data_IF_463116404020
#
_entry.id   IF_463116404020
#
_cell.length_a   1.000
_cell.length_b   1.000
_cell.length_c   1.000
_cell.angle_alpha   90.00
_cell.angle_beta   90.00
_cell.angle_gamma   90.00
#
_symmetry.space_group_name_H-M   'P 1'
#
loop_
_entity.id
_entity.type
_entity.pdbx_description
1 polymer ?
#
# COMPACT_ATOMS: atom_id res chain seq x y z
N UNK A 1 -28.63 13.47 61.75
CA UNK A 1 -27.45 13.26 61.06
C UNK A 1 -28.25 12.69 59.93
N UNK A 2 -28.35 13.44 58.67
CA UNK A 2 -28.38 12.43 57.48
C UNK A 2 -26.54 12.12 56.65
N UNK A 3 -26.88 10.66 56.51
CA UNK A 3 -25.86 10.59 55.40
C UNK A 3 -26.14 10.80 54.20
N UNK A 4 -25.78 11.84 53.18
CA UNK A 4 -25.84 11.58 52.09
C UNK A 4 -24.85 10.72 51.37
N UNK A 5 -25.51 9.54 50.24
CA UNK A 5 -24.61 8.83 49.95
C UNK A 5 -24.89 9.59 48.57
N UNK A 6 -23.39 9.66 47.95
CA UNK A 6 -23.11 9.90 46.55
C UNK A 6 -22.67 8.69 45.56
N UNK A 7 -23.65 8.47 44.77
CA UNK A 7 -23.36 7.21 44.45
C UNK A 7 -22.50 8.02 42.93
N UNK A 8 -21.09 7.84 42.62
CA UNK A 8 -20.86 8.12 41.34
C UNK A 8 -20.84 6.99 40.37
N UNK A 9 -21.53 7.80 39.27
CA UNK A 9 -21.69 6.80 37.96
C UNK A 9 -20.48 7.01 37.08
N UNK A 10 -19.97 6.42 37.25
CA UNK A 10 -18.37 5.92 35.73
C UNK A 10 -18.87 5.57 34.98
N UNK A 11 -19.08 6.61 33.70
CA UNK A 11 -19.73 6.46 32.50
C UNK A 11 -18.01 6.02 31.57
N UNK A 12 -18.34 4.66 30.89
CA UNK A 12 -16.93 4.50 30.77
C UNK A 12 -17.04 4.77 28.90
N UNK A 13 -16.34 5.37 28.22
CA UNK A 13 -16.26 5.51 26.96
C UNK A 13 -15.30 5.05 26.43
N UNK A 14 -16.65 4.09 25.91
CA UNK A 14 -16.28 2.62 24.92
C UNK A 14 -15.69 3.79 23.43
N UNK A 15 -14.50 3.47 23.52
CA UNK A 15 -13.81 4.25 21.96
C UNK A 15 -14.02 2.92 21.22
N UNK A 16 -14.51 2.68 20.03
CA UNK A 16 -14.79 2.19 18.98
C UNK A 16 -13.83 2.46 18.07
N UNK A 17 -13.09 1.27 17.90
CA UNK A 17 -11.64 1.95 16.99
C UNK A 17 -12.88 1.44 15.64
N UNK A 18 -12.74 2.58 14.60
CA UNK A 18 -13.45 2.59 13.36
C UNK A 18 -12.11 2.20 12.64
N UNK A 19 -12.41 1.01 12.10
CA UNK A 19 -11.84 0.54 10.60
C UNK A 19 -12.23 1.28 9.95
N UNK A 20 -11.36 2.00 9.03
CA UNK A 20 -11.43 2.70 7.43
C UNK A 20 -11.42 1.30 6.64
N UNK A 21 -13.04 1.57 5.59
CA UNK A 21 -12.82 0.60 4.81
C UNK A 21 -12.05 0.76 3.51
N UNK A 22 -11.29 -0.55 2.90
CA UNK A 22 -10.60 0.20 1.84
C UNK A 22 -10.94 0.88 0.77
N UNK A 23 -9.89 1.46 0.09
CA UNK A 23 -10.37 2.52 -0.96
C UNK A 23 -10.69 1.64 -2.13
N UNK A 24 -12.11 1.67 -3.02
CA UNK A 24 -11.73 0.47 -4.11
C UNK A 24 -11.32 1.34 -5.34
N UNK A 25 -10.65 0.88 -6.26
CA UNK A 25 -9.89 0.98 -7.13
C UNK A 25 -10.20 2.41 -7.82
N UNK A 26 -11.59 1.89 -8.24
CA UNK A 26 -12.05 3.03 -9.23
C UNK A 26 -12.00 3.87 -8.56
N UNK A 27 -12.11 4.40 -7.31
CA UNK A 27 -12.62 5.85 -6.90
C UNK A 27 -11.36 6.22 -5.91
N UNK A 28 -10.18 5.54 -6.45
CA UNK A 28 -8.42 6.32 -6.30
C UNK A 28 -8.79 7.76 -6.53
N UNK A 29 -7.70 8.53 -6.04
CA UNK A 29 -7.78 10.31 -6.67
C UNK A 29 -6.35 9.85 -6.38
N UNK A 30 -5.85 10.23 -7.75
CA UNK A 30 -4.30 10.54 -8.18
C UNK A 30 -3.96 12.06 -8.79
N UNK A 31 -3.14 13.37 -8.04
CA UNK A 31 -3.60 13.93 -8.17
C UNK A 31 -1.45 13.97 -8.68
N UNK A 32 -1.59 14.66 -10.27
CA UNK A 32 -0.09 14.28 -10.82
C UNK A 32 0.55 12.87 -10.37
N UNK A 33 -0.29 11.67 -10.38
CA UNK A 33 0.25 10.13 -9.71
C UNK A 33 0.21 10.02 -8.85
N UNK A 34 0.31 11.01 -7.43
CA UNK A 34 0.08 11.30 -6.58
C UNK A 34 -0.97 10.57 -5.65
N UNK A 35 -0.80 9.58 -5.10
CA UNK A 35 -2.19 9.04 -3.82
C UNK A 35 -1.77 9.76 -2.83
N UNK A 36 -2.18 10.52 -1.85
CA UNK A 36 -1.84 11.20 -0.59
C UNK A 36 -2.66 10.21 0.62
N UNK A 37 -4.14 9.84 0.28
CA UNK A 37 -4.44 9.20 1.20
C UNK A 37 -4.15 7.55 1.36
N UNK A 38 -4.51 6.99 2.70
CA UNK A 38 -4.14 5.46 2.74
C UNK A 38 -4.95 4.51 1.39
N UNK A 39 -4.51 3.69 1.22
CA UNK A 39 -6.00 3.06 0.57
C UNK A 39 -6.36 1.75 1.43
N UNK A 40 -6.21 1.27 2.20
CA UNK A 40 -5.69 0.41 3.32
C UNK A 40 -6.78 0.99 4.57
N UNK A 41 -6.20 2.45 4.84
CA UNK A 41 -6.80 2.83 6.48
C UNK A 41 -5.73 2.02 7.65
N UNK A 42 -5.05 1.40 7.43
CA UNK A 42 -3.89 0.14 7.99
C UNK A 42 -2.57 0.31 7.81
N UNK A 43 -1.64 0.71 9.01
CA UNK A 43 -0.39 0.91 8.35
C UNK A 43 0.15 -0.05 7.36
N UNK A 44 1.31 0.22 6.86
CA UNK A 44 2.23 -1.14 5.76
C UNK A 44 2.65 -2.43 6.94
N UNK A 45 3.00 -3.35 6.45
CA UNK A 45 3.88 -4.52 7.21
C UNK A 45 4.95 -4.67 6.11
N UNK A 46 6.27 -4.20 6.46
CA UNK A 46 7.12 -4.42 5.60
C UNK A 46 7.77 -5.49 5.79
N UNK A 47 7.78 -6.54 6.60
CA UNK A 47 7.95 -7.86 6.48
C UNK A 47 7.15 -8.96 5.54
N UNK A 48 5.94 -8.66 5.52
CA UNK A 48 4.86 -8.61 4.58
C UNK A 48 5.38 -8.41 3.22
N UNK A 49 5.46 -7.06 2.93
CA UNK A 49 5.98 -6.38 2.37
C UNK A 49 6.65 -6.88 1.06
N UNK A 50 7.72 -7.62 1.94
CA UNK A 50 8.94 -7.66 1.33
C UNK A 50 9.11 -9.29 0.96
N UNK A 51 8.11 -9.97 1.55
CA UNK A 51 7.57 -11.71 0.88
C UNK A 51 6.70 -10.96 -0.17
N UNK A 52 5.65 -10.17 -0.51
CA UNK A 52 5.13 -9.82 -1.69
C UNK A 52 5.94 -9.32 -2.69
N UNK A 53 7.20 -8.61 -2.37
CA UNK A 53 8.09 -7.87 -3.51
C UNK A 53 8.39 -8.88 -3.91
N UNK A 54 8.91 -10.07 -3.83
CA UNK A 54 9.81 -11.51 -4.41
C UNK A 54 9.08 -12.03 -4.71
N UNK A 55 7.35 -12.60 -3.99
CA UNK A 55 6.60 -13.89 -4.44
C UNK A 55 6.38 -13.70 -5.92
N UNK A 56 6.57 -14.42 -6.79
CA UNK A 56 5.96 -14.34 -8.29
C UNK A 56 4.93 -14.53 -8.62
N UNK A 57 3.81 -14.74 -7.68
CA UNK A 57 2.37 -15.13 -7.75
C UNK A 57 1.90 -13.87 -7.09
N UNK A 58 2.01 -12.71 -6.20
CA UNK A 58 1.85 -11.61 -5.94
C UNK A 58 2.61 -10.52 -6.29
N UNK A 59 3.42 -9.42 -5.84
CA UNK A 59 4.07 -8.36 -6.44
C UNK A 59 4.63 -8.65 -7.73
N UNK A 60 5.65 -9.94 -7.54
CA UNK A 60 6.70 -10.01 -8.42
C UNK A 60 7.40 -9.49 -8.95
N UNK A 61 7.99 -8.42 -8.05
CA UNK A 61 9.13 -7.15 -8.19
C UNK A 61 10.17 -7.28 -8.63
N UNK A 62 11.27 -8.09 -8.20
CA UNK A 62 12.16 -8.97 -8.40
C UNK A 62 11.90 -8.95 -10.17
N UNK A 63 11.46 -9.61 -10.63
CA UNK A 63 11.59 -9.98 -12.19
C UNK A 63 11.76 -8.90 -12.92
N UNK A 64 11.58 -7.35 -12.71
CA UNK A 64 11.69 -6.72 -13.21
C UNK A 64 13.22 -5.49 -12.64
N UNK A 65 13.05 -5.26 -11.04
CA UNK A 65 14.00 -4.34 -10.57
C UNK A 65 15.06 -5.24 -9.73
N UNK A 66 15.90 -4.82 -9.60
CA UNK A 66 17.17 -4.91 -8.67
C UNK A 66 16.69 -4.68 -7.25
N UNK A 67 17.23 -5.17 -5.97
CA UNK A 67 17.14 -4.45 -4.91
C UNK A 67 18.55 -5.31 -3.93
N UNK A 68 19.05 -4.59 -3.83
CA UNK A 68 20.18 -4.73 -2.75
C UNK A 68 20.11 -5.32 -1.59
N UNK A 69 18.79 -4.81 -0.99
CA UNK A 69 18.25 -5.19 0.70
C UNK A 69 18.02 -6.92 -0.11
N UNK A 70 17.99 -7.97 -0.75
CA UNK A 70 16.92 -8.91 -1.41
C UNK A 70 18.48 -9.84 -1.78
N UNK A 71 19.87 -9.59 -2.10
CA UNK A 71 20.90 -10.11 -2.66
C UNK A 71 20.72 -12.05 -2.06
N UNK A 72 20.10 -12.14 -1.45
CA UNK A 72 19.67 -14.07 -1.27
C UNK A 72 18.90 -13.89 -2.02
N UNK A 73 17.99 -13.75 -2.87
CA UNK A 73 17.21 -14.18 -3.81
C UNK A 73 18.29 -13.98 -5.31
N UNK A 74 18.40 -15.11 -5.85
CA UNK A 74 19.03 -15.56 -6.72
C UNK A 74 18.67 -14.91 -8.56
N UNK A 75 17.78 -14.05 -8.63
CA UNK A 75 17.61 -13.60 -9.63
C UNK A 75 16.54 -11.87 -9.32
N UNK A 76 17.58 -11.26 -9.66
CA UNK A 76 16.86 -9.87 -10.45
C UNK A 76 16.82 -9.29 -11.30
N UNK A 77 15.58 -8.94 -12.07
CA UNK A 77 15.30 -8.44 -13.21
C UNK A 77 15.72 -6.78 -13.38
N UNK A 78 16.47 -6.46 -14.69
CA UNK A 78 17.24 -5.36 -14.84
C UNK A 78 16.08 -4.21 -15.65
N UNK A 79 15.10 -4.51 -15.90
CA UNK A 79 13.89 -3.59 -16.63
C UNK A 79 13.84 -2.34 -16.30
N UNK A 80 13.28 -2.54 -14.93
CA UNK A 80 12.95 -1.29 -13.97
C UNK A 80 14.12 -0.59 -13.31
N UNK A 81 14.18 0.65 -12.71
CA UNK A 81 14.93 1.60 -11.83
C UNK A 81 15.07 0.20 -10.66
N UNK A 82 16.71 0.28 -10.33
CA UNK A 82 17.01 -0.04 -8.73
C UNK A 82 16.47 0.47 -7.76
N UNK A 83 15.60 -0.25 -6.79
CA UNK A 83 15.44 -0.29 -5.61
C UNK A 83 16.08 0.61 -4.50
N UNK A 84 17.70 0.26 -4.45
CA UNK A 84 17.91 0.93 -3.48
C UNK A 84 17.93 2.64 -3.69
N UNK A 85 17.30 3.10 -1.86
CA UNK A 85 17.20 4.07 -1.77
C UNK A 85 16.25 4.91 -2.18
N UNK A 86 15.31 3.94 -2.90
CA UNK A 86 13.86 4.50 -3.08
C UNK A 86 12.78 5.36 -2.79
N UNK A 87 13.29 4.94 -1.46
CA UNK A 87 12.65 5.95 -0.40
C UNK A 87 12.99 7.56 0.33
N UNK A 88 14.55 7.16 -0.62
CA UNK A 88 15.31 8.62 -0.26
C UNK A 88 14.62 9.70 -1.64
N UNK A 89 14.01 8.90 -2.82
CA UNK A 89 13.76 9.43 -4.32
C UNK A 89 11.97 9.85 -4.38
N UNK A 90 11.66 9.47 -3.38
CA UNK A 90 9.65 9.56 -3.76
C UNK A 90 9.47 9.06 -2.30
N UNK A 91 8.24 10.15 -2.23
CA UNK A 91 7.44 10.57 -0.95
C UNK A 91 6.91 9.42 -0.50
N UNK A 92 6.48 8.97 0.72
CA UNK A 92 5.24 8.12 0.52
C UNK A 92 3.77 7.94 -0.17
N UNK A 93 3.02 9.22 -0.61
CA UNK A 93 2.31 9.55 -1.52
C UNK A 93 2.41 9.35 -2.92
N UNK A 94 3.51 9.28 -3.40
CA UNK A 94 3.98 9.04 -5.02
C UNK A 94 4.30 7.81 -5.20
N UNK A 95 5.08 6.74 -4.19
CA UNK A 95 5.24 5.66 -4.00
C UNK A 95 4.17 4.50 -3.84
N UNK A 96 3.08 5.12 -3.23
CA UNK A 96 1.46 4.57 -3.28
C UNK A 96 0.99 4.65 -4.62
N UNK A 97 1.13 5.94 -5.52
CA UNK A 97 0.66 6.08 -6.45
C UNK A 97 1.38 5.24 -7.59
N UNK A 98 2.74 5.35 -7.74
CA UNK A 98 3.03 4.28 -8.58
C UNK A 98 3.02 2.98 -8.38
N UNK A 99 2.91 2.50 -7.30
CA UNK A 99 2.50 0.73 -7.00
C UNK A 99 1.03 0.89 -7.39
N UNK A 100 -0.16 1.57 -6.91
CA UNK A 100 -1.52 1.31 -7.12
C UNK A 100 -1.51 1.43 -8.55
N UNK A 101 -0.66 1.91 -9.38
CA UNK A 101 -1.21 2.48 -10.91
C UNK A 101 0.04 3.79 -11.55
N UNK A 102 1.46 2.77 -11.77
CA UNK A 102 2.49 3.38 -12.32
C UNK A 102 2.17 3.99 -13.78
N UNK A 103 0.66 3.79 -14.28
CA UNK A 103 0.49 4.73 -15.38
C UNK A 103 -0.21 5.83 -15.61
N UNK A 104 -0.44 6.20 -14.10
CA UNK A 104 -0.87 7.90 -13.59
C UNK A 104 0.47 8.98 -13.64
N UNK A 105 1.46 8.24 -13.48
CA UNK A 105 2.56 8.81 -13.20
C UNK A 105 3.89 9.26 -14.22
N UNK A 106 3.86 7.91 -15.11
CA UNK A 106 4.68 7.62 -16.06
C UNK A 106 4.33 6.86 -17.16
N UNK A 107 3.82 7.98 -18.26
CA UNK A 107 2.99 8.10 -19.21
C UNK A 107 4.48 6.59 -20.26
N UNK A 108 3.43 5.75 -20.88
CA UNK A 108 4.28 4.50 -21.67
C UNK A 108 4.71 3.51 -20.84
N UNK A 109 4.87 3.74 -19.34
CA UNK A 109 5.81 2.35 -18.61
C UNK A 109 5.18 1.47 -18.57
N UNK A 110 5.77 0.40 -18.78
CA UNK A 110 5.53 -0.95 -19.15
C UNK A 110 4.89 -1.68 -17.68
N UNK A 111 5.55 -1.02 -16.38
CA UNK A 111 5.06 -1.81 -14.90
C UNK A 111 3.40 -1.26 -15.05
N UNK A 112 3.43 -2.54 -14.50
CA UNK A 112 1.91 -3.07 -14.17
C UNK A 112 0.98 -1.82 -13.43
N UNK A 113 -0.20 -1.93 -13.46
CA UNK A 113 -1.04 -1.03 -12.33
C UNK A 113 -1.66 -2.34 -11.25
N UNK A 114 -0.90 -2.65 -9.99
CA UNK A 114 -1.59 -3.61 -9.09
C UNK A 114 -2.66 -3.05 -8.32
N UNK A 115 -3.07 -1.82 -8.38
CA UNK A 115 -4.18 -1.64 -7.58
C UNK A 115 -5.32 -0.93 -8.79
N UNK A 116 -6.09 -2.35 -9.55
CA UNK A 116 -7.32 -1.98 -10.63
C UNK A 116 -8.16 -3.02 -10.73
N UNK A 117 -9.51 -2.97 -10.77
CA UNK A 117 -10.60 -3.97 -11.17
C UNK A 117 -10.90 -4.34 -12.45
N UNK A 118 -10.45 -3.30 -13.56
CA UNK A 118 -10.40 -3.20 -14.93
C UNK A 118 -9.77 -3.09 -15.62
N UNK A 119 -10.12 -3.41 -16.64
CA UNK A 119 -9.58 -3.73 -18.13
C UNK A 119 -8.62 -4.60 -18.39
N UNK A 120 -8.90 -5.78 -17.81
CA UNK A 120 -8.62 -7.36 -17.94
C UNK A 120 -9.54 -8.12 -18.73
N UNK A 121 -8.64 -8.85 -19.75
CA UNK A 121 -9.31 -9.60 -20.43
C UNK A 121 -10.14 -10.95 -19.96
N UNK A 122 -9.10 -11.81 -18.87
CA UNK A 122 -9.86 -12.61 -18.33
C UNK A 122 -9.33 -12.37 -16.50
N UNK A 123 -10.08 -11.62 -16.15
CA UNK A 123 -9.80 -12.08 -14.30
C UNK A 123 -10.16 -13.05 -13.76
N UNK A 124 -9.25 -13.95 -13.49
CA UNK A 124 -9.62 -14.90 -11.81
C UNK A 124 -10.79 -14.45 -11.22
N UNK A 125 -11.85 -15.32 -10.85
CA UNK A 125 -12.87 -15.54 -10.14
C UNK A 125 -12.63 -15.83 -8.52
#
# INVERSE_FOLDING_TARGET
>A
MKLFSITAVVAGLLASAAFAEPVAPSVVKYEDGVVMASLTGVAGDPVNGRNVFKNRKQGNCLACHVNAEMLEESFHGEVGPEMTGVADRWSVGELRGIVSNSKMMFEGTIMPAFYRDTGFDRPLE
#
